data_IF_960319566282
#
_entry.id   IF_960319566282
#
_cell.length_a   1.000
_cell.length_b   1.000
_cell.length_c   1.000
_cell.angle_alpha   90.00
_cell.angle_beta   90.00
_cell.angle_gamma   90.00
#
_symmetry.space_group_name_H-M   'P 1'
#
loop_
_entity.id
_entity.type
_entity.pdbx_description
1 polymer ?
#
# COMPACT_ATOMS: atom_id res chain seq x y z
N UNK A 1 -17.31 -8.34 -24.94
CA UNK A 1 -16.57 -8.15 -23.68
C UNK A 1 -15.21 -9.00 -24.63
N UNK A 2 -14.14 -8.43 -24.94
CA UNK A 2 -12.64 -8.24 -25.34
C UNK A 2 -12.30 -9.85 -24.67
N UNK A 3 -11.51 -10.70 -25.36
CA UNK A 3 -10.61 -11.95 -25.25
C UNK A 3 -9.57 -11.42 -25.02
N UNK A 4 -8.82 -12.38 -24.19
CA UNK A 4 -7.22 -12.16 -24.07
C UNK A 4 -6.75 -13.44 -24.40
N UNK A 5 -5.78 -14.12 -25.47
CA UNK A 5 -5.21 -15.42 -25.22
C UNK A 5 -3.76 -15.31 -25.05
N UNK A 6 -3.91 -16.10 -23.53
CA UNK A 6 -2.39 -16.17 -22.74
C UNK A 6 -1.68 -18.04 -22.65
N UNK A 7 -0.71 -17.83 -23.77
CA UNK A 7 -0.11 -19.05 -23.50
C UNK A 7 0.93 -19.39 -22.19
N UNK A 8 0.38 -20.52 -21.16
CA UNK A 8 0.69 -20.88 -20.37
C UNK A 8 1.67 -22.49 -20.41
N UNK A 9 2.71 -22.73 -19.79
CA UNK A 9 3.56 -23.93 -20.01
C UNK A 9 2.01 -24.68 -19.41
N UNK A 10 2.89 -26.35 -19.43
CA UNK A 10 2.29 -27.23 -18.71
C UNK A 10 2.03 -27.20 -17.13
N UNK A 11 2.98 -26.86 -16.83
CA UNK A 11 3.15 -26.49 -15.20
C UNK A 11 2.39 -25.76 -14.37
N UNK A 12 2.42 -24.86 -15.46
CA UNK A 12 1.42 -23.42 -14.48
C UNK A 12 -0.16 -23.78 -15.28
N UNK A 13 -0.46 -24.33 -16.40
CA UNK A 13 -1.93 -24.82 -16.87
C UNK A 13 -2.30 -25.70 -15.65
N UNK A 14 -1.72 -26.76 -15.35
CA UNK A 14 -1.75 -27.94 -14.10
C UNK A 14 -1.74 -26.95 -12.73
N UNK A 15 -1.16 -26.56 -12.18
CA UNK A 15 -1.20 -25.37 -11.05
C UNK A 15 -2.78 -24.70 -10.94
N UNK A 16 -2.93 -23.55 -12.15
CA UNK A 16 -4.20 -23.09 -12.35
C UNK A 16 -5.29 -24.09 -12.30
N UNK A 17 -5.66 -25.44 -12.45
CA UNK A 17 -6.61 -26.30 -12.91
C UNK A 17 -6.87 -26.36 -10.88
N UNK A 18 -5.48 -26.89 -10.41
CA UNK A 18 -5.44 -27.30 -8.84
C UNK A 18 -6.22 -26.02 -8.35
N UNK A 19 -5.71 -24.83 -7.95
CA UNK A 19 -5.64 -24.08 -7.67
C UNK A 19 -7.29 -23.26 -7.77
N UNK A 20 -7.82 -23.42 -9.10
CA UNK A 20 -9.03 -23.18 -8.89
C UNK A 20 -10.13 -23.90 -8.16
N UNK A 21 -10.20 -25.64 -8.86
CA UNK A 21 -10.52 -26.97 -7.81
C UNK A 21 -10.71 -26.52 -6.48
N UNK A 22 -9.33 -26.27 -6.11
CA UNK A 22 -9.79 -25.58 -4.35
C UNK A 22 -10.50 -24.79 -4.18
N UNK A 23 -10.69 -23.72 -4.93
CA UNK A 23 -12.21 -22.62 -4.43
C UNK A 23 -13.27 -22.68 -5.02
N UNK A 24 -13.98 -24.43 -5.54
CA UNK A 24 -14.58 -24.35 -6.30
C UNK A 24 -15.03 -23.53 -7.64
N UNK A 25 -13.76 -23.07 -8.35
CA UNK A 25 -13.92 -22.23 -9.62
C UNK A 25 -13.58 -23.21 -10.65
N UNK A 26 -14.28 -22.14 -12.03
CA UNK A 26 -13.21 -22.80 -13.27
C UNK A 26 -12.13 -21.73 -13.58
N UNK A 27 -11.23 -22.52 -14.43
CA UNK A 27 -9.89 -22.00 -14.50
C UNK A 27 -10.31 -20.66 -14.98
N UNK A 28 -11.36 -20.17 -16.06
CA UNK A 28 -11.75 -18.90 -16.69
C UNK A 28 -11.61 -17.76 -15.62
N UNK A 29 -12.68 -18.41 -14.33
CA UNK A 29 -13.17 -17.60 -13.77
C UNK A 29 -12.20 -16.85 -12.05
N UNK A 30 -10.88 -18.25 -11.91
CA UNK A 30 -10.29 -17.80 -11.03
C UNK A 30 -9.05 -16.95 -12.17
N UNK A 31 -8.91 -17.00 -12.70
CA UNK A 31 -7.87 -15.99 -13.62
C UNK A 31 -8.29 -14.82 -13.68
N UNK A 32 -9.87 -14.29 -14.42
CA UNK A 32 -10.60 -13.10 -14.18
C UNK A 32 -10.02 -12.61 -12.42
N UNK A 33 -10.21 -13.23 -11.68
CA UNK A 33 -10.46 -12.81 -10.47
C UNK A 33 -8.68 -12.21 -10.11
N UNK A 34 -8.02 -13.19 -10.12
CA UNK A 34 -6.90 -12.88 -10.00
C UNK A 34 -6.15 -12.30 -10.65
N UNK A 35 -6.49 -11.70 -11.94
CA UNK A 35 -5.97 -10.78 -12.83
C UNK A 35 -6.74 -9.15 -11.93
N UNK A 36 -7.51 -9.38 -11.73
CA UNK A 36 -8.19 -8.18 -10.86
C UNK A 36 -7.70 -7.67 -9.75
N UNK A 37 -7.41 -8.37 -8.48
CA UNK A 37 -6.58 -8.56 -7.47
C UNK A 37 -5.29 -8.22 -7.78
N UNK A 38 -4.55 -8.68 -9.04
CA UNK A 38 -3.24 -8.29 -9.06
C UNK A 38 -3.03 -6.31 -9.38
N UNK A 39 -4.09 -5.95 -10.44
CA UNK A 39 -4.34 -4.79 -10.92
C UNK A 39 -4.87 -3.91 -9.64
N UNK A 40 -5.62 -3.90 -8.54
CA UNK A 40 -5.87 -3.34 -7.44
C UNK A 40 -4.36 -3.45 -6.39
N UNK A 41 -3.65 -4.45 -6.79
CA UNK A 41 -2.79 -4.49 -5.68
C UNK A 41 -1.67 -3.31 -6.77
N UNK A 42 -1.69 -3.60 -7.74
CA UNK A 42 -0.56 -2.70 -8.72
C UNK A 42 -0.69 -1.14 -8.44
N UNK A 43 -2.35 -0.95 -8.85
CA UNK A 43 -2.94 0.65 -8.17
C UNK A 43 -2.62 0.81 -7.30
N UNK A 44 -2.84 0.54 -6.11
CA UNK A 44 -2.61 0.82 -4.77
C UNK A 44 -1.56 1.06 -4.30
N UNK A 45 -0.07 0.34 -4.70
CA UNK A 45 1.53 0.34 -4.39
C UNK A 45 1.45 1.71 -5.69
N UNK A 46 1.34 1.47 -6.48
CA UNK A 46 1.76 2.83 -7.33
C UNK A 46 0.86 4.19 -6.73
N UNK A 47 0.14 4.26 -6.73
CA UNK A 47 -0.97 5.51 -5.60
C UNK A 47 -0.14 5.75 -4.14
N UNK A 48 0.40 4.99 -3.53
CA UNK A 48 1.49 4.62 -2.40
C UNK A 48 2.94 5.55 -2.67
N UNK A 49 3.23 4.61 -3.75
CA UNK A 49 4.54 5.74 -4.21
C UNK A 49 4.45 6.81 -4.66
N UNK A 50 3.47 7.54 -5.35
CA UNK A 50 3.26 8.65 -5.99
C UNK A 50 2.67 9.34 -4.41
N UNK A 51 2.04 8.96 -3.60
CA UNK A 51 1.62 9.68 -2.13
C UNK A 51 2.99 10.26 -1.57
N UNK A 52 3.74 9.16 -1.10
CA UNK A 52 5.35 8.95 -0.89
C UNK A 52 6.07 10.18 -1.18
N UNK A 53 6.08 10.49 -2.82
CA UNK A 53 6.88 11.10 -3.49
C UNK A 53 6.27 12.90 -3.08
N UNK A 54 4.94 13.00 -3.05
CA UNK A 54 4.65 13.80 -3.11
C UNK A 54 4.95 14.67 -1.39
N UNK A 55 4.35 13.46 -0.64
CA UNK A 55 4.88 14.19 0.22
C UNK A 55 6.53 14.59 0.91
N UNK A 56 7.31 13.76 0.20
CA UNK A 56 8.77 14.61 0.10
C UNK A 56 8.53 15.37 -0.16
N UNK A 57 8.19 16.03 -1.41
CA UNK A 57 8.54 17.41 -2.32
C UNK A 57 7.73 18.52 -1.29
N UNK A 58 6.93 17.97 -0.82
CA UNK A 58 6.33 19.20 0.04
C UNK A 58 6.64 19.07 1.66
N UNK A 59 7.46 18.40 1.95
CA UNK A 59 8.39 18.66 2.45
C UNK A 59 9.58 19.34 2.93
N UNK A 60 10.31 19.08 1.08
CA UNK A 60 11.39 19.89 0.85
C UNK A 60 10.82 21.22 0.63
N UNK A 61 9.37 21.74 0.11
CA UNK A 61 9.43 23.14 0.25
C UNK A 61 9.13 23.63 1.06
N UNK A 62 8.12 22.92 2.07
CA UNK A 62 7.69 23.54 3.09
C UNK A 62 8.67 23.51 4.75
N UNK A 63 9.59 22.20 4.38
CA UNK A 63 10.56 22.10 5.61
C UNK A 63 9.62 22.10 7.13
N UNK A 64 8.59 21.61 6.81
CA UNK A 64 7.54 21.26 7.71
C UNK A 64 7.97 19.46 8.22
N UNK A 65 7.62 19.37 9.37
CA UNK A 65 8.35 17.33 9.86
C UNK A 65 7.50 17.59 10.80
N UNK A 66 7.25 16.60 11.07
CA UNK A 66 6.22 16.18 13.00
C UNK A 66 7.83 14.75 13.41
N UNK A 67 7.76 15.32 14.67
CA UNK A 67 8.41 14.63 15.87
C UNK A 67 8.14 12.60 15.70
N UNK A 68 9.00 11.99 15.15
CA UNK A 68 8.74 10.83 14.64
C UNK A 68 8.18 9.85 15.51
N UNK A 69 8.59 9.75 17.03
CA UNK A 69 8.22 9.30 18.27
C UNK A 69 7.19 10.04 18.57
N UNK A 70 6.81 11.27 19.32
CA UNK A 70 5.28 11.42 19.02
C UNK A 70 3.98 11.44 18.25
N UNK A 71 4.34 11.30 16.73
CA UNK A 71 3.69 10.92 15.81
C UNK A 71 3.56 9.44 16.17
N UNK A 72 4.19 8.41 16.38
CA UNK A 72 4.08 7.47 16.66
C UNK A 72 3.04 7.16 18.11
N UNK A 73 3.44 7.98 19.30
CA UNK A 73 2.59 7.79 20.28
C UNK A 73 1.16 8.07 19.89
N UNK A 74 1.17 9.06 19.12
CA UNK A 74 -0.68 9.68 18.86
C UNK A 74 -1.01 8.93 17.95
N UNK A 75 -0.47 8.32 17.41
CA UNK A 75 -0.87 7.11 16.89
C UNK A 75 -1.94 6.10 17.41
N UNK A 76 -0.38 5.40 17.97
CA UNK A 76 -0.72 4.58 19.13
C UNK A 76 -1.93 4.82 20.29
N UNK A 77 -2.35 5.78 20.80
CA UNK A 77 -3.32 6.49 21.63
C UNK A 77 -4.76 6.51 20.80
N UNK A 78 -4.57 6.81 19.65
CA UNK A 78 -5.78 7.19 18.62
C UNK A 78 -6.23 5.82 18.45
N UNK A 79 -6.01 4.66 18.02
CA UNK A 79 -6.16 3.10 17.23
C UNK A 79 -6.71 2.52 19.00
N UNK A 80 -6.18 2.74 19.86
CA UNK A 80 -6.93 2.55 21.48
C UNK A 80 -8.18 3.22 21.89
N UNK A 81 -8.44 4.09 20.70
CA UNK A 81 -9.56 4.93 21.49
C UNK A 81 -9.78 6.44 22.73
N UNK A 82 -7.95 6.52 23.09
CA UNK A 82 -7.52 7.39 24.15
C UNK A 82 -7.11 9.09 23.23
N UNK A 83 -8.20 9.88 24.14
CA UNK A 83 -7.59 11.18 23.28
C UNK A 83 -6.27 11.21 23.89
N UNK A 84 -5.62 11.75 22.75
CA UNK A 84 -3.84 11.95 22.65
C UNK A 84 -3.86 13.59 21.76
N UNK A 85 -3.00 14.53 22.33
CA UNK A 85 -3.01 15.23 21.75
C UNK A 85 -2.28 15.31 20.37
N UNK A 86 -2.96 16.02 19.00
CA UNK A 86 -2.17 15.82 17.58
C UNK A 86 -0.60 16.83 17.90
N UNK A 87 0.30 15.64 17.62
CA UNK A 87 1.19 16.74 17.54
C UNK A 87 1.51 17.80 16.51
N UNK A 88 2.32 18.77 16.91
CA UNK A 88 2.24 20.32 16.05
C UNK A 88 3.53 20.28 14.59
N UNK A 89 3.45 20.72 13.57
CA UNK A 89 4.55 20.59 12.45
C UNK A 89 5.23 21.35 13.14
N UNK A 90 7.02 20.84 12.97
CA UNK A 90 8.01 21.83 13.30
C UNK A 90 9.00 21.94 12.08
N UNK A 91 9.50 22.96 12.00
CA UNK A 91 10.33 23.33 11.40
C UNK A 91 11.80 22.55 11.21
N UNK A 92 12.22 21.77 9.71
CA UNK A 92 12.95 21.30 9.44
C UNK A 92 14.30 21.65 9.49
N UNK A 93 15.11 22.40 10.75
CA UNK A 93 15.75 23.23 11.47
C UNK A 93 16.07 23.49 12.79
N UNK A 94 14.91 23.39 13.49
CA UNK A 94 14.86 23.26 15.07
C UNK A 94 15.51 22.22 16.11
N UNK A 95 15.65 20.86 15.21
CA UNK A 95 15.64 19.51 15.67
C UNK A 95 17.38 18.91 15.57
N UNK A 96 18.52 19.77 15.78
CA UNK A 96 19.80 19.76 15.90
C UNK A 96 20.23 20.34 16.65
N UNK A 97 19.30 19.97 18.00
CA UNK A 97 19.51 20.32 19.35
C UNK A 97 19.02 19.67 20.51
N UNK A 98 19.35 17.96 20.42
CA UNK A 98 19.53 16.99 21.13
C UNK A 98 19.66 15.60 21.40
N UNK A 99 20.92 15.51 21.69
CA UNK A 99 21.23 14.28 22.00
C UNK A 99 21.90 13.19 21.00
#
# INVERSE_FOLDING_TARGET
MPNLSVKLDEATRQRLQEAAASQDMTPHAFMVKAIGAELERAEAQNQFVARALRAREEVIRSGQVFDGPAFADYLRARVRGTAAPRPTAQTLGDGESST
#
